data_IF_333461295251
#
_entry.id   IF_333461295251
#
_cell.length_a   1.000
_cell.length_b   1.000
_cell.length_c   1.000
_cell.angle_alpha   90.00
_cell.angle_beta   90.00
_cell.angle_gamma   90.00
#
_symmetry.space_group_name_H-M   'P 1'
#
loop_
_entity.id
_entity.type
_entity.pdbx_description
1 polymer ?
#
# COMPACT_ATOMS: atom_id res chain seq x y z
N UNK A 1 -1.92 15.21 -35.71
CA UNK A 1 -1.83 14.16 -36.56
C UNK A 1 -1.30 13.16 -35.96
N UNK A 2 -1.82 12.00 -35.51
CA UNK A 2 -1.60 10.74 -34.88
C UNK A 2 -1.44 10.87 -33.32
N UNK A 3 -1.41 9.52 -32.66
CA UNK A 3 -2.97 8.95 -32.89
C UNK A 3 -2.44 7.74 -31.50
N UNK A 4 -3.41 7.31 -30.66
CA UNK A 4 -3.14 6.20 -29.73
C UNK A 4 -2.74 6.26 -28.57
N UNK A 5 -3.00 6.05 -27.24
CA UNK A 5 -4.12 4.79 -27.34
C UNK A 5 -5.10 5.29 -25.95
N UNK A 6 -6.25 5.46 -26.76
CA UNK A 6 -7.49 5.35 -25.24
C UNK A 6 -7.50 4.00 -24.71
N UNK A 7 -7.02 3.87 -23.52
CA UNK A 7 -7.44 2.19 -22.86
C UNK A 7 -8.75 2.27 -22.33
N UNK A 8 -9.09 1.79 -23.39
CA UNK A 8 -10.90 1.28 -22.77
C UNK A 8 -10.58 0.15 -22.16
N UNK A 9 -10.93 0.49 -20.79
CA UNK A 9 -11.56 -0.06 -19.74
C UNK A 9 -12.48 -0.96 -19.82
N UNK A 10 -12.30 -1.84 -20.66
CA UNK A 10 -13.14 -3.15 -20.58
C UNK A 10 -13.94 -4.05 -19.71
N UNK A 11 -14.67 -3.38 -18.47
CA UNK A 11 -14.88 -4.04 -17.45
C UNK A 11 -15.70 -5.58 -17.60
N UNK A 12 -15.20 -6.20 -18.49
CA UNK A 12 -16.24 -7.82 -18.57
C UNK A 12 -16.53 -8.17 -17.35
N UNK A 13 -17.74 -7.79 -17.11
CA UNK A 13 -18.27 -8.25 -15.87
C UNK A 13 -19.08 -9.71 -16.11
N UNK A 14 -18.20 -10.94 -16.29
CA UNK A 14 -18.46 -11.85 -16.80
C UNK A 14 -19.05 -12.22 -15.05
N UNK A 15 -20.31 -13.21 -15.32
CA UNK A 15 -20.93 -14.25 -14.19
C UNK A 15 -20.55 -14.66 -12.97
N UNK A 16 -21.64 -13.64 -12.10
CA UNK A 16 -21.59 -14.25 -10.60
C UNK A 16 -21.80 -15.76 -10.60
N UNK A 17 -21.17 -16.74 -10.49
CA UNK A 17 -21.12 -17.87 -9.70
C UNK A 17 -21.30 -17.49 -8.62
N UNK A 18 -22.28 -17.89 -7.67
CA UNK A 18 -22.01 -17.88 -6.13
C UNK A 18 -21.13 -18.21 -5.19
N UNK A 19 -19.53 -17.66 -5.38
CA UNK A 19 -18.68 -18.33 -4.23
C UNK A 19 -18.24 -17.43 -3.12
N UNK A 20 -18.64 -18.34 -1.67
CA UNK A 20 -17.94 -17.10 -0.78
C UNK A 20 -17.11 -16.08 -1.12
N UNK A 21 -17.11 -14.87 -1.66
CA UNK A 21 -16.06 -14.15 -0.86
C UNK A 21 -14.94 -13.94 0.40
N UNK A 22 -14.12 -14.11 0.23
CA UNK A 22 -13.35 -14.64 1.42
C UNK A 22 -12.31 -13.45 0.98
N UNK A 23 -13.20 -12.25 2.39
CA UNK A 23 -12.37 -11.12 2.72
C UNK A 23 -11.07 -11.09 3.39
N UNK A 24 -10.73 -10.08 3.26
CA UNK A 24 -9.53 -10.41 3.97
C UNK A 24 -9.15 -10.38 5.32
N UNK A 25 -9.98 -11.31 5.90
CA UNK A 25 -10.04 -11.31 7.83
C UNK A 25 -8.78 -11.74 8.55
N UNK A 26 -8.57 -11.71 9.75
CA UNK A 26 -7.73 -12.13 10.69
C UNK A 26 -7.75 -13.57 10.45
N UNK A 27 -6.26 -13.85 10.16
CA UNK A 27 -5.54 -15.48 10.27
C UNK A 27 -6.31 -16.42 11.26
N UNK A 28 -6.40 -17.79 10.82
CA UNK A 28 -6.66 -18.74 11.93
C UNK A 28 -4.77 -19.25 12.41
N UNK A 29 -4.80 -19.65 13.66
CA UNK A 29 -3.89 -19.85 14.47
C UNK A 29 -3.44 -20.47 13.35
N UNK A 30 -1.59 -20.34 13.25
CA UNK A 30 -0.95 -21.01 12.43
C UNK A 30 -0.99 -21.09 10.67
N UNK A 31 -1.94 -20.66 10.05
CA UNK A 31 -2.48 -20.46 8.82
C UNK A 31 -1.22 -18.62 8.29
N UNK A 32 -1.44 -18.63 7.31
CA UNK A 32 -0.89 -17.69 6.41
C UNK A 32 -1.06 -17.16 5.31
N UNK A 33 -0.68 -16.08 5.16
CA UNK A 33 -0.48 -15.74 3.28
C UNK A 33 1.19 -15.07 3.09
N UNK A 34 1.85 -15.55 1.83
CA UNK A 34 2.91 -14.28 1.45
C UNK A 34 2.35 -13.74 0.21
N UNK A 35 2.79 -12.73 -0.06
CA UNK A 35 2.62 -11.76 -1.31
C UNK A 35 3.91 -11.06 -1.40
N UNK A 36 4.52 -11.30 -2.87
CA UNK A 36 5.39 -10.70 -3.58
C UNK A 36 4.53 -9.63 -5.11
N UNK A 37 4.61 -8.08 -4.15
CA UNK A 37 4.48 -7.18 -5.24
C UNK A 37 5.28 -6.43 -5.61
N UNK A 38 5.28 -6.33 -6.94
CA UNK A 38 6.28 -5.40 -7.93
C UNK A 38 5.34 -4.37 -8.66
N UNK A 39 5.92 -2.83 -8.13
CA UNK A 39 5.46 -1.85 -8.79
C UNK A 39 6.53 -1.21 -9.38
N UNK A 40 5.81 -0.51 -10.78
CA UNK A 40 6.76 0.53 -11.80
C UNK A 40 6.02 1.34 -11.87
N UNK A 41 6.77 2.70 -11.87
CA UNK A 41 6.37 3.84 -12.07
C UNK A 41 7.27 4.69 -12.51
N UNK A 42 6.89 5.64 -14.29
CA UNK A 42 7.40 6.48 -14.45
C UNK A 42 6.72 8.12 -14.23
N UNK A 43 7.09 8.86 -14.04
CA UNK A 43 7.00 10.24 -13.80
C UNK A 43 7.53 11.43 -14.14
N UNK A 44 6.78 11.88 -14.83
CA UNK A 44 6.91 13.20 -15.75
C UNK A 44 6.67 14.49 -15.68
N UNK A 45 6.00 14.56 -14.64
CA UNK A 45 5.14 15.94 -13.50
C UNK A 45 5.51 15.46 -12.27
N UNK A 46 5.63 16.68 -11.46
CA UNK A 46 5.25 17.07 -9.94
C UNK A 46 4.35 18.22 -9.73
N UNK A 47 4.36 18.08 -8.48
CA UNK A 47 3.16 19.08 -8.11
C UNK A 47 4.25 20.47 -7.12
N UNK A 48 3.90 21.92 -7.60
CA UNK A 48 4.78 22.93 -6.89
C UNK A 48 3.51 23.10 -5.45
N UNK A 49 4.69 23.91 -4.84
CA UNK A 49 3.82 24.30 -3.28
C UNK A 49 2.49 24.65 -3.98
N UNK A 50 2.10 25.50 -4.85
CA UNK A 50 0.47 25.58 -5.09
C UNK A 50 -0.36 24.82 -5.41
N UNK A 51 0.08 23.55 -5.60
CA UNK A 51 -0.93 22.32 -6.39
C UNK A 51 -0.92 22.56 -7.95
N UNK A 52 -0.01 23.25 -8.19
CA UNK A 52 -0.05 23.21 -9.63
C UNK A 52 0.94 22.30 -10.31
N UNK A 53 0.54 21.46 -11.79
CA UNK A 53 0.99 20.40 -12.20
C UNK A 53 2.10 21.29 -13.00
N UNK A 54 3.48 20.96 -12.88
CA UNK A 54 4.90 20.94 -13.71
C UNK A 54 5.48 20.23 -14.23
N UNK A 55 6.20 20.04 -15.23
CA UNK A 55 6.86 19.35 -15.71
C UNK A 55 8.62 19.45 -14.82
N UNK A 56 8.77 18.06 -15.34
CA UNK A 56 10.77 18.14 -14.73
C UNK A 56 11.33 19.11 -15.53
N UNK A 57 12.10 19.71 -14.91
CA UNK A 57 13.15 20.30 -15.69
C UNK A 57 13.83 19.68 -16.93
N UNK A 58 13.71 20.18 -17.94
CA UNK A 58 14.61 19.61 -19.13
C UNK A 58 14.35 18.15 -19.32
N UNK A 59 13.11 17.95 -20.02
CA UNK A 59 12.33 16.52 -20.23
C UNK A 59 12.52 15.44 -19.05
N UNK A 60 13.34 15.82 -17.62
CA UNK A 60 13.30 15.15 -17.09
C UNK A 60 12.06 13.80 -16.45
N UNK A 61 12.27 12.91 -15.98
CA UNK A 61 11.57 11.44 -15.30
C UNK A 61 12.20 11.05 -14.13
N UNK A 62 11.15 10.60 -13.25
CA UNK A 62 11.29 9.94 -11.94
C UNK A 62 11.27 8.72 -12.22
N UNK A 63 11.66 7.78 -12.48
CA UNK A 63 11.16 6.42 -12.35
C UNK A 63 11.21 5.37 -11.11
N UNK A 64 10.54 4.74 -10.57
CA UNK A 64 10.44 4.09 -9.55
C UNK A 64 10.49 2.64 -9.84
N UNK A 65 10.73 1.57 -9.24
CA UNK A 65 10.87 0.43 -9.12
C UNK A 65 10.46 -0.36 -7.92
N UNK A 66 9.94 -0.84 -7.05
CA UNK A 66 10.10 -1.59 -6.03
C UNK A 66 9.42 -2.66 -5.90
N UNK A 67 9.93 -3.38 -4.86
CA UNK A 67 9.36 -5.00 -4.49
C UNK A 67 8.61 -5.06 -3.34
N UNK A 68 7.94 -5.11 -2.84
CA UNK A 68 7.51 -5.90 -1.64
C UNK A 68 7.12 -7.17 -1.29
N UNK A 69 7.53 -7.65 -0.53
CA UNK A 69 7.23 -9.24 0.13
C UNK A 69 6.71 -8.75 1.82
N UNK A 70 5.23 -9.26 1.70
CA UNK A 70 4.71 -9.18 2.57
C UNK A 70 4.10 -10.09 3.17
N UNK A 71 3.82 -11.05 4.49
CA UNK A 71 3.21 -11.78 4.90
C UNK A 71 2.50 -11.62 6.43
N UNK A 72 1.78 -12.55 6.15
CA UNK A 72 0.79 -12.37 7.51
C UNK A 72 0.81 -13.94 8.45
N UNK A 73 0.41 -14.07 9.24
CA UNK A 73 0.38 -15.35 10.09
C UNK A 73 -0.66 -15.32 11.37
N UNK A 74 -1.62 -15.78 11.62
CA UNK A 74 -2.11 -16.13 12.74
C UNK A 74 -1.39 -16.68 13.71
N UNK A 75 -1.64 -16.01 14.58
CA UNK A 75 -0.94 -16.38 16.37
C UNK A 75 -2.02 -16.94 17.23
N UNK A 76 -3.00 -16.43 17.31
CA UNK A 76 -4.39 -16.72 18.01
C UNK A 76 -5.71 -16.88 17.51
N UNK A 77 -6.76 -17.36 18.47
CA UNK A 77 -7.98 -17.01 17.63
C UNK A 77 -8.41 -15.61 17.84
N UNK A 78 -8.70 -14.93 16.31
CA UNK A 78 -8.46 -13.33 16.15
C UNK A 78 -7.57 -12.57 16.60
N UNK A 79 -6.04 -12.96 16.62
CA UNK A 79 -5.28 -12.23 16.16
C UNK A 79 -4.51 -12.58 15.20
N UNK A 80 -3.62 -12.21 14.32
CA UNK A 80 -2.53 -12.08 13.67
C UNK A 80 -1.87 -11.20 13.87
N UNK A 81 -0.10 -11.94 13.10
CA UNK A 81 1.16 -10.87 12.63
C UNK A 81 0.92 -10.67 11.17
N UNK A 82 1.68 -9.30 10.70
CA UNK A 82 1.94 -9.23 9.37
C UNK A 82 3.32 -8.68 9.52
N UNK A 83 4.23 -8.62 8.46
CA UNK A 83 5.56 -8.15 8.40
C UNK A 83 5.88 -7.95 6.52
N UNK A 84 6.30 -6.86 6.07
CA UNK A 84 6.73 -6.29 5.19
C UNK A 84 7.75 -6.51 5.13
N UNK A 85 9.03 -6.48 4.27
CA UNK A 85 9.71 -5.52 3.73
C UNK A 85 9.69 -5.25 2.30
N UNK A 86 10.54 -4.33 2.23
CA UNK A 86 10.84 -3.11 0.94
C UNK A 86 11.95 -3.31 0.22
N UNK A 87 11.93 -3.56 -1.21
CA UNK A 87 13.36 -3.34 -1.99
C UNK A 87 13.45 -2.30 -3.53
N UNK A 88 13.76 -1.08 -2.98
CA UNK A 88 13.41 0.10 -4.06
C UNK A 88 14.60 0.32 -5.24
N UNK A 89 14.59 0.09 -6.50
CA UNK A 89 15.50 0.66 -7.24
C UNK A 89 14.79 2.51 -7.92
N UNK A 90 15.63 3.66 -7.23
CA UNK A 90 14.96 4.79 -8.47
C UNK A 90 16.21 5.55 -8.66
N UNK A 91 15.90 6.30 -10.17
CA UNK A 91 15.95 6.71 -11.44
C UNK A 91 15.56 8.20 -11.35
N UNK A 92 16.34 9.10 -11.10
CA UNK A 92 15.92 10.23 -11.96
C UNK A 92 16.91 10.47 -12.73
N UNK A 93 16.39 10.61 -14.00
CA UNK A 93 16.91 11.23 -15.50
C UNK A 93 16.88 12.96 -15.59
N UNK A 94 17.77 13.76 -14.99
CA UNK A 94 17.65 14.84 -16.35
C UNK A 94 18.75 15.72 -17.13
N UNK A 95 18.77 16.45 -17.69
CA UNK A 95 19.13 16.99 -18.83
C UNK A 95 20.58 17.06 -18.48
N UNK A 96 21.29 16.89 -17.35
CA UNK A 96 22.27 17.29 -16.81
C UNK A 96 23.05 16.15 -16.08
N UNK A 97 22.57 15.31 -15.60
CA UNK A 97 22.56 14.12 -14.90
C UNK A 97 21.98 13.26 -14.51
N UNK A 98 22.51 11.46 -14.21
CA UNK A 98 21.77 10.51 -14.12
C UNK A 98 21.92 10.00 -12.48
N UNK A 99 20.46 9.94 -11.77
CA UNK A 99 21.00 9.47 -10.32
C UNK A 99 20.09 8.21 -9.99
N UNK A 100 21.09 7.47 -9.74
CA UNK A 100 20.50 5.88 -9.59
C UNK A 100 21.00 5.62 -7.98
N UNK A 101 19.55 5.27 -7.31
CA UNK A 101 19.96 4.68 -6.51
C UNK A 101 19.08 3.16 -5.76
N UNK A 102 19.99 2.33 -5.27
CA UNK A 102 18.91 0.84 -5.23
C UNK A 102 19.65 0.21 -4.23
N UNK A 103 18.30 -0.28 -3.18
CA UNK A 103 18.63 -1.20 -1.92
C UNK A 103 17.12 -1.35 -0.94
N UNK A 104 17.43 -2.12 -0.26
CA UNK A 104 16.79 -2.20 1.20
C UNK A 104 15.52 -0.81 0.96
N UNK A 105 14.56 -0.65 1.62
CA UNK A 105 13.67 0.27 2.02
C UNK A 105 13.21 -0.05 3.30
N UNK A 106 12.39 0.37 4.00
CA UNK A 106 12.18 0.21 5.13
C UNK A 106 11.26 -1.04 4.89
N UNK A 107 11.06 -1.51 6.97
CA UNK A 107 10.62 -2.38 7.22
C UNK A 107 9.32 -2.21 8.03
N UNK A 108 7.99 -3.03 8.04
CA UNK A 108 6.99 -2.97 8.45
C UNK A 108 6.64 -4.23 9.62
N UNK A 109 5.74 -3.83 10.82
CA UNK A 109 5.31 -4.84 11.45
C UNK A 109 4.41 -4.28 11.65
N UNK A 110 2.78 -5.59 11.55
CA UNK A 110 1.79 -4.96 12.15
C UNK A 110 1.13 -6.30 13.54
N UNK A 111 0.23 -6.08 14.27
CA UNK A 111 -0.34 -6.63 15.22
C UNK A 111 -1.87 -6.26 14.80
N UNK A 112 -2.19 -7.19 14.54
CA UNK A 112 -4.10 -7.03 14.09
C UNK A 112 -4.83 -8.26 15.13
N UNK A 113 -5.87 -7.33 15.71
CA UNK A 113 -7.01 -8.05 16.38
C UNK A 113 -8.23 -7.93 15.82
N UNK A 114 -9.03 -8.74 15.83
CA UNK A 114 -10.58 -8.57 15.52
C UNK A 114 -11.80 -9.26 16.89
N UNK A 115 -12.05 -7.80 17.47
CA UNK A 115 -12.04 -8.17 18.98
C UNK A 115 -13.53 -8.22 19.28
N UNK A 116 -14.67 -8.29 17.73
CA UNK A 116 -15.89 -8.87 17.99
C UNK A 116 -15.81 -10.40 17.67
N UNK A 117 -14.94 -10.98 17.30
CA UNK A 117 -14.68 -12.46 17.63
C UNK A 117 -14.76 -13.00 19.29
N UNK A 118 -14.48 -12.16 20.18
CA UNK A 118 -13.94 -12.58 21.29
C UNK A 118 -15.63 -12.61 21.52
N UNK A 119 -16.84 -11.42 21.18
CA UNK A 119 -17.63 -11.67 22.01
C UNK A 119 -18.68 -12.20 20.74
N UNK A 120 -18.22 -13.39 20.33
CA UNK A 120 -19.00 -13.95 19.76
C UNK A 120 -19.88 -13.60 18.14
N UNK A 121 -19.55 -12.42 17.90
CA UNK A 121 -19.68 -11.70 17.30
C UNK A 121 -19.16 -12.19 15.45
N UNK A 122 -19.52 -12.41 14.37
CA UNK A 122 -19.22 -12.73 13.11
C UNK A 122 -19.30 -11.16 12.60
N UNK A 123 -19.41 -10.05 13.09
CA UNK A 123 -19.04 -8.65 12.59
C UNK A 123 -17.38 -8.51 12.08
N UNK A 124 -17.29 -8.01 10.58
CA UNK A 124 -16.11 -7.97 9.98
C UNK A 124 -15.40 -6.90 10.15
N UNK A 125 -14.85 -6.73 11.80
CA UNK A 125 -14.13 -5.50 11.64
C UNK A 125 -12.69 -5.53 12.51
N UNK A 126 -11.61 -5.21 12.10
CA UNK A 126 -9.96 -5.47 12.74
C UNK A 126 -10.22 -3.85 13.08
N UNK A 127 -8.74 -3.98 14.28
CA UNK A 127 -8.23 -3.10 14.69
C UNK A 127 -6.25 -3.61 14.30
N UNK A 128 -5.74 -3.17 13.50
CA UNK A 128 -4.33 -3.03 13.29
C UNK A 128 -3.36 -2.15 13.92
N UNK A 129 -2.65 -2.51 14.91
CA UNK A 129 -1.29 -1.89 15.65
C UNK A 129 0.12 -1.90 14.64
N UNK A 130 1.19 -1.07 13.93
CA UNK A 130 2.34 -1.10 13.34
C UNK A 130 3.19 -0.38 13.49
N UNK A 131 4.18 -0.54 13.18
CA UNK A 131 5.75 0.22 13.28
C UNK A 131 6.37 0.04 11.81
N UNK A 132 6.71 1.18 11.22
CA UNK A 132 7.66 1.11 10.28
C UNK A 132 9.06 1.39 10.81
N UNK A 133 9.66 0.47 10.55
CA UNK A 133 11.26 0.54 10.87
C UNK A 133 12.50 1.40 9.82
N UNK A 134 13.00 2.20 9.84
CA UNK A 134 14.13 2.74 9.24
C UNK A 134 15.23 1.46 9.12
N UNK A 135 15.10 0.99 8.27
CA UNK A 135 16.26 -0.03 7.70
C UNK A 135 16.98 0.30 6.38
N UNK A 136 15.84 0.97 5.68
CA UNK A 136 17.00 1.17 4.55
C UNK A 136 17.64 2.72 4.98
N UNK A 137 18.50 2.25 3.67
CA UNK A 137 19.87 3.76 3.57
C UNK A 137 19.24 4.73 3.33
N UNK A 138 18.95 5.75 4.34
CA UNK A 138 18.68 7.59 4.63
C UNK A 138 20.15 8.04 4.57
N UNK A 139 20.20 8.87 3.27
CA UNK A 139 21.43 9.45 3.31
C UNK A 139 20.54 11.32 2.76
N UNK A 140 20.89 12.62 3.61
CA UNK A 140 20.39 13.38 2.71
C UNK A 140 22.03 14.21 2.42
N UNK A 141 21.84 13.70 0.67
CA UNK A 141 23.10 14.44 -0.04
C UNK A 141 22.14 15.17 -1.04
N UNK A 142 22.70 16.12 -1.77
CA UNK A 142 22.29 16.97 -2.41
C UNK A 142 22.16 15.70 -3.86
N UNK A 143 23.06 14.60 -3.97
CA UNK A 143 23.05 13.96 -5.20
C UNK A 143 22.35 12.66 -5.00
N UNK A 144 21.54 12.46 -3.80
CA UNK A 144 20.52 11.08 -3.78
C UNK A 144 19.24 11.46 -3.40
N UNK A 145 18.88 10.34 -3.98
CA UNK A 145 17.40 9.84 -3.71
C UNK A 145 17.32 9.08 -2.72
N UNK A 146 16.42 9.47 -1.49
CA UNK A 146 16.58 8.99 -0.49
C UNK A 146 15.25 7.78 -0.61
N UNK A 147 15.76 6.34 -0.56
CA UNK A 147 14.83 4.91 -0.51
C UNK A 147 14.00 5.06 0.41
N UNK A 148 14.28 5.69 1.53
CA UNK A 148 13.52 5.49 2.70
C UNK A 148 13.37 6.92 3.22
N UNK A 149 12.47 7.34 4.31
CA UNK A 149 12.65 8.47 5.00
C UNK A 149 13.06 8.50 6.10
N UNK A 150 13.86 7.98 7.01
CA UNK A 150 14.63 7.61 8.07
C UNK A 150 14.23 7.64 9.16
N UNK A 151 12.52 7.66 9.44
CA UNK A 151 12.00 7.94 11.00
C UNK A 151 11.07 6.52 10.84
N UNK A 152 11.43 6.20 11.84
CA UNK A 152 10.05 5.38 12.50
C UNK A 152 8.28 6.19 12.75
N UNK A 153 7.82 5.32 12.08
CA UNK A 153 6.00 5.92 12.42
C UNK A 153 5.59 4.54 12.72
N UNK A 154 4.70 4.83 13.36
CA UNK A 154 3.72 4.25 14.40
C UNK A 154 2.47 4.56 13.57
N UNK A 155 1.63 3.41 13.49
CA UNK A 155 0.48 3.33 12.39
C UNK A 155 -1.07 2.35 13.57
N UNK A 156 -1.65 3.29 13.47
CA UNK A 156 -3.15 2.50 13.43
C UNK A 156 -4.29 2.78 12.77
N UNK A 157 -4.68 1.51 12.55
CA UNK A 157 -5.62 1.17 11.49
C UNK A 157 -7.05 0.43 12.04
N UNK A 158 -8.06 0.97 11.38
CA UNK A 158 -9.47 -0.02 11.79
C UNK A 158 -9.95 -0.14 10.38
N UNK A 159 -10.10 -1.65 10.36
CA UNK A 159 -10.43 -2.38 9.04
C UNK A 159 -12.10 -2.79 9.22
N UNK A 160 -13.01 -2.66 8.34
CA UNK A 160 -14.13 -3.02 7.75
C UNK A 160 -14.53 -3.68 6.70
N UNK A 161 -15.73 -4.35 6.77
CA UNK A 161 -15.97 -4.96 5.14
C UNK A 161 -17.24 -5.65 5.45
N UNK A 162 -17.61 -5.90 4.21
CA UNK A 162 -19.24 -6.47 4.24
C UNK A 162 -19.14 -7.40 3.07
N UNK A 163 -19.83 -8.40 2.99
CA UNK A 163 -19.87 -9.81 1.61
C UNK A 163 -21.45 -9.68 1.68
N UNK A 164 -21.67 -9.41 0.35
CA UNK A 164 -23.13 -9.34 -0.07
C UNK A 164 -24.47 -10.93 0.05
N UNK A 165 -23.04 -12.03 0.47
CA UNK A 165 -24.03 -13.31 -0.43
C UNK A 165 -25.17 -13.42 -0.52
N UNK A 166 -26.00 -13.99 -0.99
CA UNK A 166 -25.30 -14.92 -2.15
C UNK A 166 -24.34 -14.51 -2.94
N UNK A 167 -25.04 -13.05 -3.85
CA UNK A 167 -24.02 -12.39 -4.43
C UNK A 167 -22.27 -12.58 -4.37
N UNK A 168 -21.83 -12.77 -5.26
CA UNK A 168 -20.19 -12.88 -4.60
C UNK A 168 -19.03 -11.65 -4.86
N UNK A 169 -20.24 -10.42 -3.81
CA UNK A 169 -19.65 -9.35 -4.75
C UNK A 169 -19.25 -8.71 -3.02
N UNK A 170 -18.33 -8.05 -2.88
CA UNK A 170 -17.76 -7.53 -1.26
C UNK A 170 -17.71 -6.25 -1.31
N UNK A 171 -17.65 -5.28 -0.32
CA UNK A 171 -16.80 -3.98 -0.02
C UNK A 171 -16.01 -4.43 1.20
N UNK A 172 -14.76 -3.21 1.82
CA UNK A 172 -13.98 -3.61 2.51
C UNK A 172 -13.23 -2.02 3.02
N UNK A 173 -12.88 -1.99 3.68
CA UNK A 173 -11.87 -0.53 3.48
C UNK A 173 -11.12 -0.52 5.07
N UNK A 174 -10.67 0.76 4.92
CA UNK A 174 -10.05 0.76 6.25
C UNK A 174 -9.62 2.45 6.40
N UNK A 175 -9.35 2.64 7.15
CA UNK A 175 -9.03 4.04 7.71
C UNK A 175 -8.02 3.88 8.73
N UNK A 176 -6.83 5.34 8.97
CA UNK A 176 -5.96 4.85 9.34
C UNK A 176 -5.21 5.86 10.33
N UNK A 177 -4.61 6.26 11.28
CA UNK A 177 -3.30 7.44 11.40
C UNK A 177 -2.25 6.77 11.60
N UNK A 178 -1.09 7.95 11.18
CA UNK A 178 0.45 7.51 11.48
C UNK A 178 0.61 8.59 11.80
N UNK A 179 1.51 8.42 13.35
CA UNK A 179 2.34 9.22 13.47
C UNK A 179 3.56 9.53 13.47
N UNK A 180 4.41 10.27 12.82
CA UNK A 180 5.77 10.05 12.60
C UNK A 180 6.47 10.67 13.70
N UNK A 181 8.06 9.90 13.72
CA UNK A 181 8.60 11.00 14.59
C UNK A 181 9.87 11.60 14.10
N UNK A 182 9.96 12.73 14.85
CA UNK A 182 11.02 13.74 13.58
C UNK A 182 12.32 13.31 13.19
N UNK A 183 12.13 13.27 12.32
CA UNK A 183 14.03 12.71 11.68
C UNK A 183 14.80 14.17 11.69
N UNK A 184 15.31 14.22 12.65
CA UNK A 184 16.39 15.14 12.88
C UNK A 184 17.15 15.66 11.72
N UNK A 185 17.69 14.30 10.74
CA UNK A 185 18.58 14.41 9.48
C UNK A 185 17.95 15.18 8.30
N UNK A 186 16.39 14.80 8.05
CA UNK A 186 15.79 15.55 7.42
C UNK A 186 15.58 17.09 7.49
N UNK A 187 15.77 17.52 6.03
CA UNK A 187 15.42 19.26 6.25
C UNK A 187 13.64 19.54 6.41
N UNK A 188 13.04 18.61 6.03
CA UNK A 188 11.20 18.55 6.35
C UNK A 188 10.46 17.29 7.09
N UNK A 189 10.10 18.26 7.95
CA UNK A 189 9.09 17.73 8.85
C UNK A 189 7.58 17.10 8.22
N UNK A 190 7.65 16.02 7.69
CA UNK A 190 6.45 15.17 7.39
C UNK A 190 4.97 15.51 7.80
N UNK A 191 5.31 15.26 9.25
CA UNK A 191 3.55 15.61 10.13
C UNK A 191 2.86 14.05 9.95
N UNK A 192 2.31 14.19 10.77
CA UNK A 192 1.21 13.02 11.16
C UNK A 192 0.03 12.98 9.94
N UNK A 193 -0.46 11.86 10.05
CA UNK A 193 -1.14 11.61 8.25
C UNK A 193 -2.53 10.76 9.00
N UNK A 194 -3.43 11.26 8.68
CA UNK A 194 -4.23 10.96 8.40
C UNK A 194 -4.71 9.52 6.65
N UNK A 195 -4.88 8.43 6.76
CA UNK A 195 -4.84 8.11 4.96
C UNK A 195 -6.35 6.76 5.67
N UNK A 196 -5.90 6.21 3.90
CA UNK A 196 -7.82 5.47 4.16
C UNK A 196 -7.57 4.61 2.77
N UNK A 197 -8.40 3.88 2.68
CA UNK A 197 -8.42 2.71 1.18
C UNK A 197 -9.97 1.96 1.71
N UNK A 198 -10.43 2.40 0.61
CA UNK A 198 -11.67 1.74 0.38
C UNK A 198 -11.85 0.62 -1.29
N UNK A 199 -12.55 -0.35 -0.66
CA UNK A 199 -12.27 -0.98 -2.11
C UNK A 199 -13.71 -1.80 -2.38
N UNK A 200 -14.19 -2.10 -3.54
CA UNK A 200 -15.71 -3.23 -3.89
C UNK A 200 -15.05 -3.63 -4.91
N UNK A 201 -15.72 -5.52 -4.50
CA UNK A 201 -15.28 -6.36 -5.66
C UNK A 201 -16.05 -7.43 -6.02
N UNK A 202 -15.95 -7.64 -6.90
CA UNK A 202 -16.44 -9.34 -7.52
C UNK A 202 -15.89 -10.51 -8.25
N UNK A 203 -16.21 -11.52 -7.36
CA UNK A 203 -15.67 -12.81 -8.13
C UNK A 203 -16.42 -14.07 -8.42
N UNK A 204 -15.72 -14.58 -9.74
CA UNK A 204 -16.28 -15.41 -10.43
C UNK A 204 -15.78 -16.52 -10.66
N UNK A 205 -15.86 -17.30 -10.06
CA UNK A 205 -15.05 -18.91 -9.93
C UNK A 205 -13.52 -18.58 -9.39
N UNK A 206 -12.68 -18.47 -10.38
CA UNK A 206 -10.92 -18.28 -10.10
C UNK A 206 -10.72 -16.61 -10.64
N UNK A 207 -11.62 -15.94 -11.59
CA UNK A 207 -11.67 -14.61 -11.72
C UNK A 207 -12.25 -13.55 -10.97
N UNK A 208 -11.47 -12.30 -10.48
CA UNK A 208 -12.31 -11.61 -9.93
C UNK A 208 -11.86 -10.15 -10.34
N UNK A 209 -12.42 -9.21 -9.94
CA UNK A 209 -12.28 -7.89 -10.60
C UNK A 209 -12.40 -6.61 -9.19
N UNK A 210 -11.93 -5.96 -8.56
CA UNK A 210 -11.96 -4.79 -7.76
C UNK A 210 -11.23 -3.23 -8.13
N UNK A 211 -12.13 -2.59 -7.49
CA UNK A 211 -11.59 -1.66 -7.84
C UNK A 211 -11.69 -0.82 -6.59
N UNK A 212 -10.32 0.21 -6.51
CA UNK A 212 -9.93 0.68 -5.10
C UNK A 212 -9.58 1.90 -5.20
N UNK A 213 -10.19 2.28 -3.82
CA UNK A 213 -9.27 4.38 -3.66
C UNK A 213 -8.98 4.04 -2.73
N UNK A 214 -7.62 4.62 -2.74
CA UNK A 214 -6.51 5.09 -1.45
C UNK A 214 -5.78 6.19 -1.37
N UNK A 215 -5.96 6.98 -0.16
CA UNK A 215 -5.59 8.37 -0.09
C UNK A 215 -4.88 8.58 1.69
#
# INVERSE_FOLDING_TARGET
MRSGASFALLAICVGLAPAPARAQWVEPPGRGWVTLALYHQDTRDHFDTSGDRRAFFADGHAVSTAAFLTGAVGLMHGVDAWAQLSFQRLRYDDGGMDRLATGPGDARLWLRAAPFRWLGSSFPFAIRGGVKLPVGDFRVVSDFIPLGDGQRDWELIAEAGHSFWPRSTYVSGWVGYRWREENRESLKDHGDELFYFVQAGTQAGRWGCRIALDG
#
